data_IF_534437000197
#
_entry.id   IF_534437000197
#
_cell.length_a   1.000
_cell.length_b   1.000
_cell.length_c   1.000
_cell.angle_alpha   90.00
_cell.angle_beta   90.00
_cell.angle_gamma   90.00
#
_symmetry.space_group_name_H-M   'P 1'
#
loop_
_entity.id
_entity.type
_entity.pdbx_description
1 polymer ?
#
# COMPACT_ATOMS: atom_id res chain seq x y z
N UNK A 1 16.98 0.39 6.99
CA UNK A 1 17.76 -0.44 5.88
C UNK A 1 17.34 -0.97 4.85
N UNK A 2 18.13 -0.66 3.63
CA UNK A 2 17.88 -1.87 2.31
C UNK A 2 18.30 -2.47 1.75
N UNK A 3 17.49 -3.35 1.65
CA UNK A 3 18.04 -5.02 1.01
C UNK A 3 17.65 -5.52 -0.36
N UNK A 4 18.53 -6.03 -1.08
CA UNK A 4 17.95 -6.74 -2.30
C UNK A 4 17.67 -8.04 -2.16
N UNK A 5 16.47 -8.59 -2.34
CA UNK A 5 16.39 -9.94 -2.18
C UNK A 5 16.13 -10.58 -3.12
N UNK A 6 16.43 -10.18 -4.38
CA UNK A 6 16.77 -11.15 -5.99
C UNK A 6 16.74 -9.84 -6.84
N UNK A 7 17.49 -10.16 -8.03
CA UNK A 7 17.99 -9.34 -9.07
C UNK A 7 19.55 -8.80 -8.65
N UNK A 8 20.54 -7.88 -9.86
CA UNK A 8 21.51 -7.41 -9.29
C UNK A 8 20.88 -5.84 -10.22
N UNK A 9 21.00 -5.25 -9.62
CA UNK A 9 20.71 -3.74 -9.87
C UNK A 9 21.79 -3.08 -10.08
N UNK A 10 21.95 -2.15 -11.45
CA UNK A 10 23.11 -1.50 -11.86
C UNK A 10 23.30 -0.25 -10.93
N UNK A 11 24.81 0.40 -10.63
CA UNK A 11 25.07 1.02 -9.58
C UNK A 11 24.19 2.61 -9.65
N UNK A 12 23.78 3.12 -10.62
CA UNK A 12 22.94 4.08 -10.65
C UNK A 12 21.47 3.63 -10.41
N UNK A 13 21.11 2.46 -11.20
CA UNK A 13 19.73 2.26 -10.84
C UNK A 13 19.39 2.06 -9.19
N UNK A 14 20.38 1.48 -8.27
CA UNK A 14 20.54 1.69 -6.56
C UNK A 14 20.73 3.10 -6.48
N UNK A 15 21.29 4.20 -7.04
CA UNK A 15 21.73 5.52 -6.69
C UNK A 15 19.96 6.16 -6.75
N UNK A 16 19.45 6.28 -7.88
CA UNK A 16 18.14 6.48 -8.62
C UNK A 16 17.29 6.31 -7.55
N UNK A 17 17.04 4.93 -6.56
CA UNK A 17 16.03 4.53 -6.03
C UNK A 17 15.95 5.04 -4.58
N UNK A 18 17.65 5.21 -4.13
CA UNK A 18 18.30 5.69 -2.76
C UNK A 18 17.92 7.12 -2.77
N UNK A 19 18.23 8.13 -3.90
CA UNK A 19 17.62 9.76 -3.85
C UNK A 19 16.02 9.79 -4.21
N UNK A 20 15.15 8.97 -4.56
CA UNK A 20 13.72 8.70 -4.17
C UNK A 20 13.46 8.68 -3.02
N UNK A 21 13.99 7.99 -2.05
CA UNK A 21 13.77 7.74 -1.03
C UNK A 21 14.06 8.48 0.29
N UNK A 22 15.53 9.21 -0.36
CA UNK A 22 15.49 10.18 0.62
C UNK A 22 14.74 11.38 0.30
N UNK A 23 14.63 11.72 -0.78
CA UNK A 23 13.83 12.65 -1.01
C UNK A 23 12.16 12.63 -0.42
N UNK A 24 11.83 11.74 -0.62
CA UNK A 24 10.14 11.19 0.35
C UNK A 24 10.68 11.21 1.95
N UNK A 25 11.64 10.81 2.03
CA UNK A 25 11.69 10.67 4.06
C UNK A 25 11.91 12.26 3.98
N UNK A 26 12.86 13.48 3.79
CA UNK A 26 12.57 14.95 4.01
C UNK A 26 10.82 15.33 3.80
N UNK A 27 10.28 14.92 3.16
CA UNK A 27 9.03 15.10 3.07
C UNK A 27 7.81 14.59 4.24
N UNK A 28 8.71 13.81 4.36
CA UNK A 28 7.53 13.42 5.62
C UNK A 28 7.19 14.43 6.72
N UNK A 29 8.24 14.87 6.96
CA UNK A 29 8.11 16.03 7.79
C UNK A 29 7.22 17.12 7.64
N UNK A 30 6.36 17.33 6.75
CA UNK A 30 5.56 17.86 6.52
C UNK A 30 4.27 17.59 7.17
N UNK A 31 3.61 17.89 7.90
CA UNK A 31 2.19 17.67 8.89
C UNK A 31 1.48 17.39 7.64
N UNK A 32 0.67 16.42 7.77
CA UNK A 32 -0.28 16.62 6.73
C UNK A 32 -1.39 17.18 6.86
N UNK A 33 -1.86 18.30 5.48
CA UNK A 33 -2.71 18.70 5.41
C UNK A 33 -4.13 19.03 6.65
N UNK A 34 -4.98 19.37 6.79
CA UNK A 34 -5.80 19.05 7.41
C UNK A 34 -7.26 17.75 6.87
N UNK A 35 -6.70 18.36 5.57
CA UNK A 35 -7.96 17.49 4.67
C UNK A 35 -6.95 15.70 4.68
N UNK A 36 -5.91 15.81 5.12
CA UNK A 36 -5.05 14.17 5.36
C UNK A 36 -5.73 14.07 6.92
N UNK A 37 -6.02 14.60 7.58
CA UNK A 37 -6.81 14.50 9.16
C UNK A 37 -7.98 13.89 9.00
N UNK A 38 -8.72 15.00 8.43
CA UNK A 38 -10.22 14.12 8.34
C UNK A 38 -10.19 12.82 7.82
N UNK A 39 -9.42 12.50 6.49
CA UNK A 39 -9.42 11.40 6.34
C UNK A 39 -8.76 10.33 7.37
N UNK A 40 -9.31 9.58 8.59
CA UNK A 40 -8.53 8.90 9.69
C UNK A 40 -7.86 8.02 8.17
N UNK A 41 -6.39 8.18 8.02
CA UNK A 41 -6.31 7.02 7.00
C UNK A 41 -6.06 5.64 7.83
N UNK A 42 -7.90 5.29 7.52
CA UNK A 42 -8.30 3.55 7.55
C UNK A 42 -6.96 3.18 6.69
N UNK A 43 -5.78 2.24 6.86
CA UNK A 43 -4.35 1.77 6.12
C UNK A 43 -5.38 0.92 5.05
N UNK A 44 -5.66 1.63 3.52
CA UNK A 44 -6.21 0.79 2.76
C UNK A 44 -5.55 -0.56 2.41
N UNK A 45 -4.06 -1.14 3.15
CA UNK A 45 -4.10 -2.11 2.95
C UNK A 45 -5.19 -3.02 3.23
N UNK A 46 -5.70 -3.54 2.29
CA UNK A 46 -7.04 -5.09 3.01
C UNK A 46 -5.92 -5.91 3.73
N UNK A 47 -6.19 -6.21 4.59
CA UNK A 47 -5.86 -7.11 5.58
C UNK A 47 -6.59 -8.85 5.14
N UNK A 48 -5.73 -9.60 4.27
CA UNK A 48 -6.33 -10.37 4.25
C UNK A 48 -6.43 -11.66 5.25
N UNK A 49 -5.87 -11.71 6.01
CA UNK A 49 -6.20 -12.43 7.37
C UNK A 49 -7.57 -11.94 7.99
N UNK A 50 -8.29 -10.55 7.97
CA UNK A 50 -9.43 -10.85 8.71
C UNK A 50 -10.31 -10.77 7.02
N UNK A 51 -10.40 -11.10 5.97
CA UNK A 51 -11.37 -10.55 5.29
C UNK A 51 -11.12 -12.29 4.30
N UNK A 52 -12.47 -13.21 4.38
CA UNK A 52 -12.57 -14.75 3.49
C UNK A 52 -12.30 -14.31 2.23
N UNK A 53 -10.85 -14.32 1.38
CA UNK A 53 -10.85 -14.03 0.16
C UNK A 53 -11.35 -14.80 -0.67
N UNK A 54 -12.39 -15.70 -0.52
CA UNK A 54 -12.76 -16.64 -1.23
C UNK A 54 -14.36 -16.73 -0.68
N UNK A 55 -14.94 -17.41 -1.50
CA UNK A 55 -16.74 -18.20 -1.01
C UNK A 55 -16.52 -19.18 -0.10
N UNK A 56 -15.39 -20.51 -0.28
CA UNK A 56 -15.39 -21.52 0.28
C UNK A 56 -13.99 -22.17 -0.39
N UNK A 57 -13.44 -23.31 0.45
CA UNK A 57 -12.37 -23.70 0.44
C UNK A 57 -11.61 -24.87 -0.85
N UNK A 58 -13.11 -24.82 -2.17
CA UNK A 58 -12.67 -24.99 -2.76
C UNK A 58 -12.93 -24.74 -4.38
N UNK A 59 -13.05 -23.22 -4.11
CA UNK A 59 -13.24 -21.77 -5.26
C UNK A 59 -12.06 -20.50 -4.75
N UNK A 60 -11.71 -19.90 -6.11
CA UNK A 60 -11.17 -18.53 -5.50
C UNK A 60 -11.66 -17.91 -6.18
N UNK A 61 -13.54 -18.11 -6.17
CA UNK A 61 -13.99 -16.78 -6.69
C UNK A 61 -14.17 -15.70 -5.02
N UNK A 62 -14.26 -14.34 -5.59
CA UNK A 62 -14.47 -13.84 -4.11
C UNK A 62 -15.59 -13.51 -4.14
N UNK A 63 -16.25 -13.19 -2.84
CA UNK A 63 -18.42 -12.72 -3.11
C UNK A 63 -18.05 -11.72 -3.58
N UNK A 64 -18.94 -11.62 -4.33
CA UNK A 64 -19.61 -10.40 -4.84
C UNK A 64 -20.00 -9.35 -3.60
N UNK A 65 -19.27 -7.78 -4.23
CA UNK A 65 -19.10 -6.53 -3.56
C UNK A 65 -20.65 -6.54 -3.42
N UNK A 66 -21.74 -6.46 -2.46
CA UNK A 66 -22.76 -5.75 -2.43
C UNK A 66 -22.59 -4.38 -2.80
N UNK A 67 -23.73 -4.05 -3.91
CA UNK A 67 -23.91 -2.88 -4.34
C UNK A 67 -24.25 -1.69 -3.21
N UNK A 68 -24.08 -0.78 -3.76
CA UNK A 68 -24.34 0.50 -2.67
C UNK A 68 -25.75 0.36 -2.74
N UNK A 69 -26.48 0.56 -1.63
CA UNK A 69 -27.86 1.11 -1.62
C UNK A 69 -28.05 2.38 -1.79
N UNK A 70 -28.65 2.71 -2.88
CA UNK A 70 -28.97 4.49 -3.10
C UNK A 70 -30.40 4.16 -1.96
N UNK A 71 -29.94 6.17 -1.96
CA UNK A 71 -30.59 6.70 -0.69
C UNK A 71 -31.47 6.85 -1.50
#
# INVERSE_FOLDING_TARGET
MLRIVRGNPSPEELAALTAILLARAAGAGVEPDDVARRHQVVALWRRPDRVAGFDGPRTWRSPARPAPRAA
#
